data_IF_515211787542
#
_entry.id   IF_515211787542
#
_cell.length_a   1.000
_cell.length_b   1.000
_cell.length_c   1.000
_cell.angle_alpha   90.00
_cell.angle_beta   90.00
_cell.angle_gamma   90.00
#
_symmetry.space_group_name_H-M   'P 1'
#
loop_
_entity.id
_entity.type
_entity.pdbx_description
1 polymer ?
#
# COMPACT_ATOMS: atom_id res chain seq x y z
N UNK A 1 -21.22 -9.73 18.77
CA UNK A 1 -20.00 -9.26 18.41
C UNK A 1 -19.68 -7.98 18.15
N UNK A 2 -19.01 -7.32 18.20
CA UNK A 2 -18.32 -5.91 17.52
C UNK A 2 -17.44 -6.81 16.32
N UNK A 3 -18.18 -6.22 14.93
CA UNK A 3 -17.25 -6.08 14.01
C UNK A 3 -16.85 -4.75 13.49
N UNK A 4 -15.44 -5.28 13.83
CA UNK A 4 -14.20 -3.89 13.41
C UNK A 4 -14.02 -3.77 12.00
N UNK A 5 -14.65 -3.09 11.68
CA UNK A 5 -14.53 -2.68 10.03
C UNK A 5 -13.19 -2.18 9.76
N UNK A 6 -12.16 -3.42 9.68
CA UNK A 6 -11.00 -2.85 9.27
C UNK A 6 -10.48 -1.46 7.97
N UNK A 7 -9.93 -0.56 8.96
CA UNK A 7 -10.37 1.15 7.68
C UNK A 7 -8.86 0.48 6.98
N UNK A 8 -8.65 0.42 5.93
CA UNK A 8 -7.18 0.12 4.79
C UNK A 8 -6.82 1.34 4.57
N UNK A 9 -5.75 1.44 5.74
CA UNK A 9 -4.82 3.06 4.99
C UNK A 9 -4.55 2.85 4.07
N UNK A 10 -3.91 1.93 3.27
CA UNK A 10 -2.94 1.62 2.07
C UNK A 10 -3.70 0.92 1.15
N UNK A 11 -4.12 1.84 0.08
CA UNK A 11 -4.26 1.42 -1.40
C UNK A 11 -2.94 1.19 -2.47
N UNK A 12 -2.93 -0.29 -3.29
CA UNK A 12 -2.10 0.06 -4.17
C UNK A 12 -2.47 -0.78 -5.50
N UNK A 13 -2.10 0.26 -6.29
CA UNK A 13 -2.25 -0.19 -7.75
C UNK A 13 -1.09 -0.46 -8.72
N UNK A 14 -1.04 -1.69 -9.50
CA UNK A 14 0.38 -1.73 -10.39
C UNK A 14 0.27 -0.90 -11.41
N UNK A 15 1.02 -0.04 -11.66
CA UNK A 15 0.68 1.48 -13.40
C UNK A 15 1.33 0.63 -14.19
N UNK A 16 2.68 -0.15 -14.48
CA UNK A 16 3.15 -0.70 -15.67
C UNK A 16 4.69 -1.46 -15.03
N UNK A 17 4.97 -2.25 -15.85
CA UNK A 17 5.91 -3.40 -15.31
C UNK A 17 7.15 -2.75 -14.76
N UNK A 18 7.11 -3.19 -13.09
CA UNK A 18 7.59 -2.90 -12.52
C UNK A 18 7.26 -1.31 -11.88
N UNK A 19 6.47 -0.87 -11.51
CA UNK A 19 6.27 0.19 -10.95
C UNK A 19 5.12 -0.10 -10.23
N UNK A 20 4.84 0.40 -8.94
CA UNK A 20 4.02 0.47 -8.03
C UNK A 20 3.45 1.29 -7.50
N UNK A 21 2.33 1.44 -7.73
CA UNK A 21 1.63 3.22 -6.84
C UNK A 21 1.09 2.70 -5.61
N UNK A 22 0.92 3.57 -4.48
CA UNK A 22 1.02 3.15 -2.99
C UNK A 22 0.09 4.35 -3.00
N UNK A 23 -1.19 4.15 -1.88
CA UNK A 23 -1.74 5.34 -1.70
C UNK A 23 -1.89 5.27 -0.46
N UNK A 24 -1.64 6.30 0.79
CA UNK A 24 -1.87 6.03 2.14
C UNK A 24 -3.08 7.09 2.53
N UNK A 25 -4.08 6.86 2.99
CA UNK A 25 -4.75 7.76 3.25
C UNK A 25 -4.88 8.37 4.36
N UNK A 26 -3.85 7.72 5.46
CA UNK A 26 -3.83 8.07 7.01
C UNK A 26 -2.69 7.20 7.33
N UNK A 27 -1.78 7.72 8.62
CA UNK A 27 -0.88 6.99 9.04
C UNK A 27 -1.04 6.53 10.71
N UNK A 28 -1.56 5.21 10.31
CA UNK A 28 -1.86 4.68 11.69
C UNK A 28 -0.57 3.56 12.16
N UNK A 29 -0.87 2.56 13.19
CA UNK A 29 0.42 2.33 13.94
C UNK A 29 0.87 0.50 12.51
N UNK A 30 -0.36 0.25 12.02
CA UNK A 30 -0.21 -0.96 11.00
C UNK A 30 0.20 -0.66 9.85
N UNK A 31 -0.13 0.72 9.68
CA UNK A 31 0.53 1.18 7.86
C UNK A 31 1.55 1.03 7.58
N UNK A 32 2.87 1.24 8.12
CA UNK A 32 4.03 0.21 7.86
C UNK A 32 3.91 -1.03 7.29
N UNK A 33 3.18 -2.32 8.23
CA UNK A 33 3.50 -3.46 8.16
C UNK A 33 2.59 -3.91 6.91
N UNK A 34 1.63 -3.33 6.96
CA UNK A 34 0.47 -3.15 5.37
C UNK A 34 1.41 -2.68 4.19
N UNK A 35 2.39 -1.68 4.20
CA UNK A 35 2.78 -1.36 2.85
C UNK A 35 3.90 -2.28 2.52
N UNK A 36 4.40 -2.87 3.73
CA UNK A 36 5.65 -3.86 3.69
C UNK A 36 5.14 -5.37 2.66
N UNK A 37 4.28 -5.54 3.68
CA UNK A 37 3.54 -6.77 2.92
C UNK A 37 2.83 -6.19 1.27
N UNK A 38 2.12 -5.45 1.11
CA UNK A 38 2.17 -4.87 -0.26
C UNK A 38 3.08 -5.31 -1.26
N UNK A 39 4.51 -4.88 -0.66
CA UNK A 39 5.71 -4.63 -1.47
C UNK A 39 6.11 -6.35 -2.24
N UNK A 40 6.21 -6.76 -0.97
CA UNK A 40 6.57 -7.99 -1.05
C UNK A 40 5.77 -8.70 -1.46
N UNK A 41 4.46 -8.57 -1.56
CA UNK A 41 3.17 -9.59 -2.85
C UNK A 41 3.59 -9.29 -3.78
N UNK A 42 4.02 -7.88 -4.15
CA UNK A 42 3.87 -7.77 -5.65
C UNK A 42 5.61 -8.08 -6.34
N UNK A 43 6.42 -8.06 -5.22
CA UNK A 43 8.02 -8.14 -5.82
C UNK A 43 8.26 -10.43 -5.94
N UNK A 44 6.77 -11.26 -5.41
CA UNK A 44 6.94 -12.52 -6.01
C UNK A 44 6.75 -12.49 -7.16
N UNK A 45 5.64 -11.74 -8.20
CA UNK A 45 5.49 -11.73 -9.75
C UNK A 45 6.26 -10.94 -10.41
N UNK A 46 6.58 -9.78 -9.99
CA UNK A 46 7.26 -8.65 -10.70
C UNK A 46 8.47 -8.10 -10.08
N UNK A 47 9.65 -8.01 -11.17
CA UNK A 47 10.80 -6.88 -10.62
C UNK A 47 10.73 -5.56 -10.16
N UNK A 48 10.54 -5.04 -8.85
CA UNK A 48 9.98 -3.80 -8.54
C UNK A 48 11.17 -3.02 -8.95
N UNK A 49 11.22 -1.88 -9.73
CA UNK A 49 11.96 -0.89 -10.22
C UNK A 49 11.66 0.30 -9.64
N UNK A 50 10.24 0.41 -9.27
CA UNK A 50 9.81 2.03 -8.28
C UNK A 50 8.67 1.87 -7.84
N UNK A 51 8.12 2.55 -6.61
CA UNK A 51 6.88 3.44 -6.20
C UNK A 51 7.02 4.32 -6.08
N UNK A 52 5.58 4.97 -6.85
CA UNK A 52 4.74 6.24 -6.61
C UNK A 52 4.06 6.31 -5.04
N UNK A 53 4.78 6.62 -4.01
CA UNK A 53 3.71 6.71 -2.88
C UNK A 53 3.14 8.24 -3.15
N UNK A 54 1.50 8.17 -2.63
CA UNK A 54 0.71 9.09 -3.12
C UNK A 54 0.09 9.67 -1.21
N UNK A 55 0.76 10.60 -0.95
CA UNK A 55 0.22 10.97 0.58
C UNK A 55 -0.54 11.96 0.23
N UNK A 56 -1.16 12.37 -0.56
CA UNK A 56 -2.64 13.22 -0.80
C UNK A 56 -3.67 13.16 -0.31
N UNK A 57 -4.25 14.06 0.12
CA UNK A 57 -5.34 14.26 1.47
C UNK A 57 -4.93 13.34 2.56
N UNK A 58 -3.82 13.02 3.42
CA UNK A 58 -3.83 12.22 3.99
C UNK A 58 -3.97 13.43 5.34
N UNK A 59 -4.69 13.27 6.24
CA UNK A 59 -5.00 14.39 7.01
C UNK A 59 -3.65 13.89 8.57
#
# INVERSE_FOLDING_TARGET
VRGTIPIISVKSQSLEDGYMYLRLTGFKESTTKNMREKIRDYQKDHTLKGIVLDLRNNP
#
